data_IF_004796423371
#
_entry.id   IF_004796423371
#
_cell.length_a   1.000
_cell.length_b   1.000
_cell.length_c   1.000
_cell.angle_alpha   90.00
_cell.angle_beta   90.00
_cell.angle_gamma   90.00
#
_symmetry.space_group_name_H-M   'P 1'
#
loop_
_entity.id
_entity.type
_entity.pdbx_description
1 polymer ?
#
# COMPACT_ATOMS: atom_id res chain seq x y z
N UNK A 1 10.22 3.66 -1.27
CA UNK A 1 10.91 4.34 -1.47
C UNK A 1 12.12 3.75 -0.98
N UNK A 2 13.79 3.99 -1.72
CA UNK A 2 14.81 3.63 -2.08
C UNK A 2 15.78 3.28 -0.53
N UNK A 3 15.55 2.33 0.50
CA UNK A 3 15.43 2.20 1.94
C UNK A 3 16.75 3.25 2.60
N UNK A 4 17.67 2.98 1.33
CA UNK A 4 18.95 3.59 1.73
C UNK A 4 18.92 5.81 2.10
N UNK A 5 18.25 5.95 1.03
CA UNK A 5 18.24 7.60 0.49
C UNK A 5 17.16 8.18 0.86
N UNK A 6 16.12 7.22 1.00
CA UNK A 6 14.61 7.80 0.89
C UNK A 6 13.85 8.39 -0.18
N UNK A 7 14.61 8.04 -1.08
CA UNK A 7 13.57 8.92 -2.29
C UNK A 7 12.91 7.72 -3.06
N UNK A 8 12.05 8.50 -3.63
CA UNK A 8 10.71 8.19 -4.46
C UNK A 8 11.14 7.12 -5.71
N UNK A 9 10.41 5.91 -5.53
CA UNK A 9 10.74 5.05 -6.67
C UNK A 9 9.30 4.53 -7.79
N UNK A 10 9.73 4.39 -8.87
CA UNK A 10 8.97 4.53 -9.74
C UNK A 10 8.54 2.49 -10.18
N UNK A 11 7.23 2.37 -10.48
CA UNK A 11 6.88 0.79 -10.67
C UNK A 11 7.13 1.07 -12.00
N UNK A 12 8.36 1.30 -12.35
CA UNK A 12 8.61 0.81 -14.15
C UNK A 12 10.18 1.26 -14.16
N UNK A 13 10.90 0.73 -15.47
CA UNK A 13 12.07 1.06 -15.44
C UNK A 13 13.23 0.71 -14.50
N UNK A 14 14.04 0.97 -14.17
CA UNK A 14 15.13 0.55 -13.25
C UNK A 14 15.19 0.37 -11.78
N UNK A 15 14.44 0.84 -11.68
CA UNK A 15 13.68 1.01 -10.29
C UNK A 15 13.06 -0.14 -9.72
N UNK A 16 12.39 -0.66 -10.71
CA UNK A 16 11.42 -2.10 -10.72
C UNK A 16 12.11 -3.50 -11.13
N UNK A 17 13.06 -3.57 -9.81
CA UNK A 17 13.74 -4.68 -10.05
C UNK A 17 13.42 -5.71 -8.51
N UNK A 18 13.80 -7.15 -8.69
CA UNK A 18 13.49 -8.31 -7.77
C UNK A 18 14.66 -8.21 -7.56
N UNK A 19 14.89 -8.05 -5.64
CA UNK A 19 15.64 -8.08 -4.70
C UNK A 19 16.29 -7.13 -4.20
N UNK A 20 15.69 -5.83 -4.97
CA UNK A 20 15.79 -4.44 -4.45
C UNK A 20 15.17 -4.48 -2.89
N UNK A 21 15.97 -3.74 -1.85
CA UNK A 21 15.57 -3.14 -0.67
C UNK A 21 14.68 -2.25 -0.44
N UNK A 22 13.64 -1.79 -0.02
CA UNK A 22 12.78 -0.98 -0.08
C UNK A 22 12.10 -0.95 1.45
N UNK A 23 11.55 0.58 1.77
CA UNK A 23 11.14 1.11 2.65
C UNK A 23 9.81 1.60 1.88
N UNK A 24 8.91 0.88 3.02
CA UNK A 24 7.12 1.42 2.48
C UNK A 24 6.52 2.64 3.74
N UNK A 25 6.26 3.25 3.04
CA UNK A 25 5.37 4.52 4.12
C UNK A 25 3.93 3.88 3.83
N UNK A 26 3.10 3.71 4.92
CA UNK A 26 1.70 3.85 4.85
C UNK A 26 1.35 5.18 5.14
N UNK A 27 0.24 5.49 4.71
CA UNK A 27 -0.55 6.66 5.18
C UNK A 27 -2.47 6.27 5.70
N UNK A 28 -2.89 6.74 6.15
CA UNK A 28 -4.80 6.13 6.39
C UNK A 28 -5.22 7.01 4.96
N UNK A 29 -6.09 6.12 4.62
CA UNK A 29 -7.12 6.54 3.67
C UNK A 29 -7.84 7.01 3.63
N UNK A 30 -8.07 8.23 2.48
CA UNK A 30 -9.22 9.08 3.18
C UNK A 30 -10.45 8.25 2.85
N UNK A 31 -11.48 9.00 3.48
CA UNK A 31 -12.69 8.31 4.41
C UNK A 31 -13.66 7.90 2.87
N UNK A 32 -13.38 8.80 1.82
CA UNK A 32 -14.19 8.36 0.51
C UNK A 32 -13.74 6.84 0.37
N UNK A 33 -12.56 6.67 0.46
CA UNK A 33 -11.62 4.60 0.08
C UNK A 33 -12.24 3.82 0.99
N UNK A 34 -12.66 4.82 2.08
CA UNK A 34 -13.33 3.55 3.62
C UNK A 34 -14.97 3.04 3.75
N UNK A 35 -15.42 4.33 2.26
CA UNK A 35 -16.69 3.61 2.16
C UNK A 35 -17.40 2.43 1.93
N UNK A 36 -18.39 1.57 2.13
CA UNK A 36 -19.04 0.48 1.26
C UNK A 36 -18.46 0.33 -0.09
N UNK A 37 -18.65 1.38 -1.01
CA UNK A 37 -18.30 1.14 -2.26
C UNK A 37 -17.09 1.66 -2.31
N UNK A 38 -16.29 2.40 -2.07
CA UNK A 38 -14.89 2.86 -2.24
C UNK A 38 -13.61 1.46 -1.68
N UNK A 39 -14.52 0.31 -1.04
CA UNK A 39 -14.00 -1.15 -0.51
C UNK A 39 -14.24 -1.87 -1.70
N UNK A 40 -15.53 -1.76 -1.98
CA UNK A 40 -15.73 -2.65 -2.86
C UNK A 40 -14.61 -3.01 -4.57
N UNK A 41 -14.34 -1.66 -4.67
CA UNK A 41 -13.08 -1.57 -5.64
C UNK A 41 -11.68 -1.40 -5.53
N UNK A 42 -11.32 -0.87 -3.79
CA UNK A 42 -10.13 -0.46 -3.59
C UNK A 42 -9.72 -1.69 -2.45
N UNK A 43 -10.03 -3.03 -2.14
CA UNK A 43 -9.92 -3.70 -1.23
C UNK A 43 -9.08 -4.93 -1.95
N UNK A 44 -8.38 -6.08 -0.96
CA UNK A 44 -7.39 -6.53 -1.17
C UNK A 44 -7.90 -8.23 -2.27
N UNK A 45 -9.51 -8.29 -1.95
CA UNK A 45 -9.93 -9.20 -2.21
C UNK A 45 -10.14 -8.83 -3.80
N UNK A 46 -10.92 -7.41 -4.04
CA UNK A 46 -11.18 -6.94 -5.67
C UNK A 46 -9.83 -7.67 -6.35
N UNK A 47 -8.43 -7.39 -5.88
CA UNK A 47 -7.33 -7.90 -6.83
C UNK A 47 -6.52 -8.77 -6.49
N UNK A 48 -7.86 -10.15 -6.07
CA UNK A 48 -7.58 -11.61 -5.93
C UNK A 48 -6.83 -12.15 -4.11
N UNK A 49 -6.16 -10.76 -3.53
CA UNK A 49 -5.66 -11.31 -2.44
C UNK A 49 -6.78 -11.88 -1.64
N UNK A 50 -6.47 -12.81 -0.82
CA UNK A 50 -6.91 -13.96 0.41
C UNK A 50 -6.46 -12.83 1.71
N UNK A 51 -7.00 -11.61 1.53
CA UNK A 51 -6.74 -11.07 2.89
C UNK A 51 -7.79 -10.03 3.25
N UNK A 52 -8.79 -9.78 4.82
CA UNK A 52 -9.52 -8.91 4.73
C UNK A 52 -8.75 -7.46 4.93
N UNK A 53 -9.69 -6.88 4.40
CA UNK A 53 -9.14 -4.95 4.25
C UNK A 53 -9.53 -4.80 5.90
N UNK A 54 -8.42 -3.91 6.69
CA UNK A 54 -8.11 -3.23 7.67
C UNK A 54 -7.46 -2.16 7.91
N UNK A 55 -7.66 -0.68 7.87
CA UNK A 55 -7.15 0.40 8.26
C UNK A 55 -5.72 0.11 8.66
N UNK A 56 -5.03 1.03 8.26
CA UNK A 56 -3.37 0.93 8.62
C UNK A 56 -3.29 0.96 9.90
N UNK A 57 -3.97 1.93 10.84
CA UNK A 57 -4.05 2.65 12.06
C UNK A 57 -4.95 1.53 13.27
N UNK A 58 -5.16 0.77 12.58
CA UNK A 58 -5.88 -0.29 13.50
C UNK A 58 -4.72 -1.87 13.81
N UNK A 59 -3.63 -1.68 12.21
CA UNK A 59 -2.68 -2.59 12.19
C UNK A 59 -1.49 -2.74 12.72
N UNK A 60 -0.93 -1.26 12.47
CA UNK A 60 0.18 -0.82 12.94
C UNK A 60 0.30 -0.26 14.19
N UNK A 61 -0.79 0.38 14.75
CA UNK A 61 -0.64 0.85 16.15
C UNK A 61 -0.01 2.35 16.37
N UNK A 62 -0.39 2.47 17.08
CA UNK A 62 0.28 4.08 17.73
C UNK A 62 0.54 3.10 19.11
#
# INVERSE_FOLDING_TARGET
LDAKTGQGLSNWGDDFAEGREVAVIGVPADDIWRSPEGLEIFNPGHFGFDIEYRPIEKVLGK
#
